data_IF_317736052680
#
_entry.id   IF_317736052680
#
_cell.length_a   1.000
_cell.length_b   1.000
_cell.length_c   1.000
_cell.angle_alpha   90.00
_cell.angle_beta   90.00
_cell.angle_gamma   90.00
#
_symmetry.space_group_name_H-M   'P 1'
#
loop_
_entity.id
_entity.type
_entity.pdbx_description
1 polymer ?
#
# COMPACT_ATOMS: atom_id res chain seq x y z
N UNK A 1 -5.37 -40.19 -53.43
CA UNK A 1 -6.53 -40.30 -54.15
C UNK A 1 -7.65 -39.49 -52.87
N UNK A 2 -7.64 -38.56 -53.45
CA UNK A 2 -9.06 -36.94 -52.92
C UNK A 2 -8.63 -36.97 -51.52
N UNK A 3 -8.47 -35.66 -51.15
CA UNK A 3 -8.93 -34.32 -51.65
C UNK A 3 -10.17 -34.19 -51.44
N UNK A 4 -10.02 -32.81 -51.10
CA UNK A 4 -12.07 -31.97 -50.76
C UNK A 4 -13.20 -32.69 -49.82
N UNK A 5 -13.66 -31.67 -48.59
CA UNK A 5 -14.83 -30.60 -49.02
C UNK A 5 -15.53 -30.14 -47.73
N UNK A 6 -15.02 -28.91 -47.57
CA UNK A 6 -15.33 -27.55 -46.94
C UNK A 6 -16.66 -27.68 -46.02
N UNK A 7 -16.38 -26.07 -45.48
CA UNK A 7 -17.29 -25.20 -44.98
C UNK A 7 -17.06 -24.36 -43.98
N UNK A 8 -16.79 -23.25 -43.23
CA UNK A 8 -17.35 -22.23 -43.99
C UNK A 8 -17.62 -20.94 -42.95
N UNK A 9 -17.04 -19.81 -42.69
CA UNK A 9 -17.80 -18.70 -42.67
C UNK A 9 -16.31 -17.52 -42.25
N UNK A 10 -16.17 -17.04 -43.52
CA UNK A 10 -16.09 -15.30 -43.15
C UNK A 10 -16.74 -14.73 -43.02
N UNK A 11 -16.73 -13.65 -42.23
CA UNK A 11 -16.70 -12.10 -42.04
C UNK A 11 -16.05 -11.18 -41.34
N UNK A 12 -15.60 -10.40 -42.59
CA UNK A 12 -15.17 -9.46 -42.76
C UNK A 12 -15.98 -8.08 -41.60
N UNK A 13 -14.81 -7.09 -41.06
CA UNK A 13 -15.19 -6.43 -40.61
C UNK A 13 -15.17 -4.77 -41.37
N UNK A 14 -15.62 -4.22 -41.95
CA UNK A 14 -15.41 -3.14 -42.87
C UNK A 14 -16.33 -2.23 -42.48
N UNK A 15 -15.72 -0.75 -42.33
CA UNK A 15 -15.52 0.46 -41.82
C UNK A 15 -16.48 1.14 -42.63
N UNK A 16 -17.86 2.26 -41.85
CA UNK A 16 -18.47 3.15 -42.90
C UNK A 16 -18.46 4.04 -41.79
N UNK A 17 -18.26 4.94 -42.06
CA UNK A 17 -18.50 6.21 -41.94
C UNK A 17 -19.25 7.72 -42.84
N UNK A 18 -20.15 7.71 -42.46
CA UNK A 18 -20.78 9.32 -42.52
C UNK A 18 -21.90 9.48 -42.37
N UNK A 19 -21.98 10.67 -41.65
CA UNK A 19 -23.32 12.03 -41.59
C UNK A 19 -24.59 11.94 -41.42
N UNK A 20 -25.44 12.89 -40.97
CA UNK A 20 -26.45 14.00 -40.75
C UNK A 20 -26.97 13.65 -39.27
N UNK A 21 -27.35 14.64 -38.36
CA UNK A 21 -27.40 16.13 -38.67
C UNK A 21 -28.46 16.56 -38.01
N UNK A 22 -28.48 17.95 -37.42
CA UNK A 22 -29.12 19.00 -37.12
C UNK A 22 -29.56 18.76 -35.39
N UNK A 23 -30.16 19.89 -34.71
CA UNK A 23 -30.36 21.38 -34.43
C UNK A 23 -29.65 22.21 -33.46
N UNK A 24 -29.00 23.08 -33.27
CA UNK A 24 -30.19 24.49 -33.12
C UNK A 24 -29.21 25.44 -32.94
N UNK A 25 -30.29 26.65 -32.83
CA UNK A 25 -29.89 28.14 -33.04
C UNK A 25 -29.47 28.96 -32.51
N UNK A 26 -28.88 29.83 -32.72
CA UNK A 26 -28.17 31.02 -31.74
C UNK A 26 -28.33 32.11 -32.47
N UNK A 27 -29.27 33.31 -31.60
CA UNK A 27 -29.73 34.44 -31.95
C UNK A 27 -28.64 35.83 -32.47
N UNK A 28 -29.11 36.67 -33.23
CA UNK A 28 -28.40 37.38 -34.24
C UNK A 28 -28.14 38.71 -33.37
N UNK A 29 -26.77 39.21 -33.39
CA UNK A 29 -26.30 39.94 -32.58
C UNK A 29 -27.11 41.48 -33.50
N UNK A 30 -27.63 42.86 -32.33
CA UNK A 30 -27.55 43.98 -32.88
C UNK A 30 -27.06 45.07 -32.80
N UNK A 31 -26.59 45.95 -34.11
CA UNK A 31 -25.88 46.74 -34.38
C UNK A 31 -26.27 47.92 -33.43
N UNK A 32 -25.67 49.12 -32.83
CA UNK A 32 -25.63 49.79 -31.67
C UNK A 32 -26.22 51.24 -32.82
N UNK A 33 -27.70 51.83 -32.73
CA UNK A 33 -28.01 52.61 -33.88
C UNK A 33 -27.15 54.42 -33.08
N UNK A 34 -26.68 55.00 -33.67
CA UNK A 34 -26.40 56.27 -32.60
C UNK A 34 -27.33 57.22 -32.89
N UNK A 35 -27.28 57.48 -31.42
CA UNK A 35 -28.31 58.13 -30.85
C UNK A 35 -27.55 59.95 -30.29
N UNK A 36 -27.94 60.85 -31.20
CA UNK A 36 -27.37 62.57 -31.47
C UNK A 36 -27.80 62.98 -29.48
N UNK A 37 -26.62 63.45 -29.25
CA UNK A 37 -26.44 64.60 -28.08
C UNK A 37 -26.76 65.85 -28.40
N UNK A 38 -27.75 65.97 -27.39
CA UNK A 38 -28.18 67.66 -27.34
C UNK A 38 -27.65 67.61 -25.79
N UNK A 39 -26.56 68.67 -25.74
CA UNK A 39 -26.28 68.77 -24.46
C UNK A 39 -27.62 70.39 -23.88
N UNK A 40 -27.57 69.74 -22.57
CA UNK A 40 -28.46 71.20 -21.69
C UNK A 40 -27.29 71.50 -20.68
N UNK A 41 -27.10 73.00 -20.69
CA UNK A 41 -26.32 73.98 -19.85
C UNK A 41 -26.10 73.76 -18.25
N UNK A 42 -24.73 73.43 -17.82
CA UNK A 42 -24.80 73.52 -16.38
C UNK A 42 -25.30 74.51 -15.26
N UNK A 43 -26.03 74.57 -14.84
CA UNK A 43 -26.53 75.49 -13.53
C UNK A 43 -25.94 74.50 -12.28
N UNK A 44 -24.64 75.62 -12.05
CA UNK A 44 -23.96 75.14 -11.16
C UNK A 44 -24.22 74.91 -9.18
N UNK A 45 -24.70 73.90 -8.39
CA UNK A 45 -24.62 73.35 -7.31
C UNK A 45 -23.62 72.95 -6.75
N UNK A 46 -23.55 73.71 -5.76
CA UNK A 46 -21.95 73.16 -4.64
C UNK A 46 -22.90 72.31 -3.98
N UNK A 47 -22.58 71.12 -3.91
CA UNK A 47 -22.39 69.24 -3.48
C UNK A 47 -21.66 69.47 -2.60
N UNK A 48 -21.74 69.58 -1.47
CA UNK A 48 -20.29 69.55 -0.52
C UNK A 48 -19.93 68.24 -0.34
N UNK A 49 -18.60 67.85 -0.13
CA UNK A 49 -18.02 66.54 -0.48
C UNK A 49 -17.93 65.75 0.16
N UNK A 50 -18.64 64.75 0.95
CA UNK A 50 -18.56 63.90 2.10
C UNK A 50 -17.38 63.59 2.45
N UNK A 51 -16.57 63.96 4.42
CA UNK A 51 -15.30 63.43 4.22
C UNK A 51 -14.98 61.69 3.82
N UNK A 52 -13.41 61.83 2.86
CA UNK A 52 -13.09 60.75 3.02
C UNK A 52 -13.00 59.82 4.65
N UNK A 53 -13.95 58.14 4.31
CA UNK A 53 -13.92 57.67 5.10
C UNK A 53 -12.51 56.96 5.47
N UNK A 54 -12.21 57.05 6.35
CA UNK A 54 -11.27 56.11 7.00
C UNK A 54 -10.95 54.70 6.39
N UNK A 55 -10.04 54.47 5.81
CA UNK A 55 -9.86 52.97 4.78
C UNK A 55 -9.96 51.81 6.59
N UNK A 56 -10.56 50.88 6.42
CA UNK A 56 -10.43 49.79 7.53
C UNK A 56 -8.86 49.46 7.30
N UNK A 57 -7.93 49.76 8.28
CA UNK A 57 -6.72 48.68 8.86
C UNK A 57 -6.95 47.63 8.23
N UNK A 58 -6.04 46.71 7.52
CA UNK A 58 -6.04 45.24 7.50
C UNK A 58 -5.90 44.88 8.66
N UNK A 59 -7.00 44.12 9.06
CA UNK A 59 -6.86 43.09 10.71
C UNK A 59 -6.00 42.08 10.38
N UNK A 60 -4.85 41.91 11.30
CA UNK A 60 -3.93 41.29 11.34
C UNK A 60 -5.02 39.70 11.79
N UNK A 61 -5.24 38.66 10.80
CA UNK A 61 -6.26 37.77 11.27
C UNK A 61 -5.17 36.86 11.69
N UNK A 62 -5.18 36.55 13.41
CA UNK A 62 -4.60 35.81 14.03
C UNK A 62 -4.54 34.59 13.57
N UNK A 63 -3.70 33.35 13.26
CA UNK A 63 -3.25 32.50 12.46
C UNK A 63 -4.18 31.02 13.40
N UNK A 64 -5.16 30.54 12.95
CA UNK A 64 -5.68 29.64 13.63
C UNK A 64 -4.75 28.62 13.75
N UNK A 65 -4.64 27.40 14.96
CA UNK A 65 -4.03 26.72 14.81
C UNK A 65 -4.59 25.50 13.70
N UNK A 66 -3.77 24.80 12.75
CA UNK A 66 -3.83 24.09 11.67
C UNK A 66 -4.76 22.55 12.23
N UNK A 67 -5.46 22.47 11.66
CA UNK A 67 -6.32 21.25 12.08
C UNK A 67 -6.19 19.59 11.38
N UNK A 68 -6.30 18.11 12.12
CA UNK A 68 -6.17 17.17 11.73
C UNK A 68 -6.97 16.35 12.21
N UNK A 69 -8.03 15.89 10.55
CA UNK A 69 -8.87 14.84 10.63
C UNK A 69 -8.19 12.99 11.00
N UNK A 70 -8.70 12.35 11.92
CA UNK A 70 -8.29 11.24 11.47
C UNK A 70 -9.70 10.30 11.42
N UNK A 71 -9.77 9.21 10.35
CA UNK A 71 -10.60 8.50 10.11
C UNK A 71 -10.38 7.45 11.03
N UNK A 72 -11.65 6.86 11.34
CA UNK A 72 -12.08 6.17 12.58
C UNK A 72 -11.68 4.91 12.07
N UNK A 73 -11.45 4.28 10.92
CA UNK A 73 -10.81 3.19 10.41
C UNK A 73 -9.18 3.18 10.50
N UNK A 74 -8.66 4.14 11.26
CA UNK A 74 -6.82 4.00 11.08
C UNK A 74 -6.80 2.88 12.02
N UNK A 75 -5.82 2.40 11.90
CA UNK A 75 -5.30 0.89 12.58
C UNK A 75 -5.01 1.88 14.21
N UNK A 76 -5.62 1.14 15.41
CA UNK A 76 -5.62 1.17 16.46
C UNK A 76 -3.62 1.59 16.74
N UNK A 77 -3.11 1.31 16.61
CA UNK A 77 -1.42 1.02 17.08
C UNK A 77 -1.31 2.64 16.61
N UNK A 78 -1.28 3.25 15.65
CA UNK A 78 -0.94 4.24 15.28
C UNK A 78 -2.46 5.63 15.89
N UNK A 79 -2.96 5.38 16.60
CA UNK A 79 -3.78 6.80 16.74
C UNK A 79 -2.78 7.02 18.33
N UNK A 80 -2.07 7.36 19.11
CA UNK A 80 -1.57 7.30 20.21
C UNK A 80 -0.21 8.24 19.72
N UNK A 81 0.69 7.61 18.18
CA UNK A 81 1.15 8.62 18.44
C UNK A 81 1.02 9.64 16.85
N UNK A 82 -0.04 9.46 16.49
CA UNK A 82 -0.57 10.68 15.89
C UNK A 82 -1.33 11.65 16.58
N UNK A 83 -1.26 10.92 17.56
CA UNK A 83 -2.16 12.43 18.93
C UNK A 83 -0.60 13.35 19.35
N UNK A 84 0.05 12.29 19.97
CA UNK A 84 1.89 12.60 20.26
C UNK A 84 2.49 13.79 19.48
N UNK A 85 2.43 13.56 18.08
CA UNK A 85 2.63 14.22 16.84
C UNK A 85 2.10 15.52 16.61
N UNK A 86 0.41 15.37 16.65
CA UNK A 86 -0.68 16.30 16.73
C UNK A 86 -0.35 17.29 17.65
N UNK A 87 0.16 17.21 19.35
CA UNK A 87 0.18 17.82 20.09
C UNK A 87 1.41 18.50 19.93
N UNK A 88 2.51 17.92 19.56
CA UNK A 88 4.07 18.83 19.53
C UNK A 88 3.81 20.12 18.06
N UNK A 89 3.09 19.34 16.96
CA UNK A 89 3.06 20.42 15.92
C UNK A 89 1.77 21.53 15.93
N UNK A 90 1.16 21.28 17.47
CA UNK A 90 -0.17 22.42 17.83
C UNK A 90 -0.99 22.18 16.80
N UNK A 91 -1.33 20.72 16.06
CA UNK A 91 -2.54 20.80 15.11
C UNK A 91 -3.70 20.24 16.25
N UNK A 92 -4.80 20.90 16.18
CA UNK A 92 -6.08 20.81 16.50
C UNK A 92 -6.54 19.41 16.29
N UNK A 93 -7.76 18.59 16.82
CA UNK A 93 -8.57 17.66 16.15
C UNK A 93 -9.60 17.94 15.37
N UNK A 94 -10.22 18.53 14.03
CA UNK A 94 -11.05 18.33 13.27
C UNK A 94 -12.47 17.07 13.42
N UNK A 95 -13.66 17.91 13.41
CA UNK A 95 -14.45 17.13 13.84
C UNK A 95 -14.88 16.22 12.33
N UNK A 96 -14.57 16.65 10.93
CA UNK A 96 -14.82 16.26 9.80
C UNK A 96 -13.99 16.21 8.91
N UNK A 97 -13.47 15.63 7.90
CA UNK A 97 -12.93 15.84 6.65
C UNK A 97 -12.84 17.00 6.04
N UNK A 98 -14.52 17.80 5.90
CA UNK A 98 -14.64 18.73 4.72
C UNK A 98 -13.89 20.17 6.31
N UNK A 99 -13.65 20.42 7.47
CA UNK A 99 -13.32 20.99 8.27
C UNK A 99 -11.95 20.94 8.69
N UNK A 100 -10.68 20.25 8.38
CA UNK A 100 -10.07 19.65 8.43
C UNK A 100 -8.59 20.75 7.36
N UNK A 101 -7.39 20.81 7.76
CA UNK A 101 -6.34 21.22 6.74
C UNK A 101 -5.86 20.23 6.49
N UNK A 102 -5.71 19.06 7.23
CA UNK A 102 -5.14 17.85 6.86
C UNK A 102 -5.85 16.86 7.09
N UNK A 103 -6.25 15.80 6.36
CA UNK A 103 -7.23 14.14 7.17
C UNK A 103 -6.46 12.92 6.40
N UNK A 104 -6.06 11.98 7.37
CA UNK A 104 -5.23 10.99 7.41
C UNK A 104 -6.94 9.53 6.84
N UNK A 105 -6.48 9.22 6.12
CA UNK A 105 -7.66 8.24 6.00
C UNK A 105 -6.95 6.83 5.41
N UNK A 106 -7.67 5.40 5.27
CA UNK A 106 -7.31 4.11 5.09
C UNK A 106 -7.23 3.96 3.46
N UNK A 107 -8.50 4.93 2.63
CA UNK A 107 -8.88 4.92 1.02
C UNK A 107 -7.89 6.01 0.95
N UNK A 108 -7.41 6.06 -0.51
CA UNK A 108 -6.45 6.91 -1.07
C UNK A 108 -7.35 7.77 -1.99
N UNK A 109 -6.88 9.13 -1.48
CA UNK A 109 -8.00 10.09 -2.43
C UNK A 109 -6.78 10.66 -3.54
N UNK A 110 -6.64 11.35 -4.72
CA UNK A 110 -6.35 11.66 -5.65
C UNK A 110 -5.26 12.61 -5.11
N UNK A 111 -5.31 13.48 -4.39
CA UNK A 111 -4.15 14.05 -3.73
C UNK A 111 -3.47 13.80 -2.50
N UNK A 112 -3.83 12.60 -1.92
CA UNK A 112 -2.83 11.70 -0.65
C UNK A 112 -1.99 11.00 -1.47
N UNK A 113 -0.80 11.23 0.22
CA UNK A 113 -0.05 10.36 -0.22
C UNK A 113 0.04 9.16 0.70
N UNK A 114 1.19 7.88 0.50
CA UNK A 114 1.10 7.22 1.81
C UNK A 114 1.52 7.63 2.58
N UNK A 115 0.85 7.37 3.77
CA UNK A 115 1.55 8.00 5.56
C UNK A 115 2.58 7.34 5.94
N UNK A 116 1.86 5.65 5.87
CA UNK A 116 2.48 4.62 6.85
C UNK A 116 2.28 3.09 6.09
N UNK A 117 3.14 2.29 6.30
CA UNK A 117 2.76 0.94 5.10
C UNK A 117 3.14 -0.31 6.27
N UNK A 118 1.87 -0.88 6.74
CA UNK A 118 2.05 -2.10 7.44
C UNK A 118 2.27 -3.59 6.53
N UNK A 119 2.99 -4.30 6.59
CA UNK A 119 3.33 -5.19 5.69
C UNK A 119 3.35 -6.36 6.49
N UNK A 120 2.54 -7.66 5.85
CA UNK A 120 1.97 -8.63 6.63
C UNK A 120 2.44 -9.95 5.69
N UNK A 121 3.37 -10.89 6.20
CA UNK A 121 3.65 -12.73 5.72
C UNK A 121 2.78 -13.29 6.15
N UNK A 122 2.72 -14.39 5.31
CA UNK A 122 1.83 -15.64 5.43
C UNK A 122 2.65 -16.61 5.90
N UNK A 123 2.81 -17.11 7.06
CA UNK A 123 3.88 -18.15 7.19
C UNK A 123 3.09 -19.39 7.83
N UNK A 124 3.74 -20.15 7.44
CA UNK A 124 3.37 -21.73 7.78
C UNK A 124 4.52 -22.45 8.87
N UNK A 125 4.08 -23.38 9.30
CA UNK A 125 5.14 -24.36 10.20
C UNK A 125 6.12 -24.57 9.60
N UNK A 126 7.54 -24.20 10.14
CA UNK A 126 9.04 -24.24 9.17
C UNK A 126 9.71 -25.47 8.57
N UNK A 127 9.20 -26.95 8.93
CA UNK A 127 9.48 -28.05 8.12
C UNK A 127 8.77 -27.90 6.47
N UNK A 128 7.42 -27.36 6.63
CA UNK A 128 6.47 -27.14 5.36
C UNK A 128 7.04 -27.17 4.15
N UNK A 129 6.62 -27.98 3.10
CA UNK A 129 7.25 -28.17 1.96
C UNK A 129 6.62 -26.72 0.90
N UNK A 130 5.46 -26.09 1.40
CA UNK A 130 4.94 -24.91 0.84
C UNK A 130 5.63 -23.79 0.55
N UNK A 131 5.56 -23.25 -0.33
CA UNK A 131 6.37 -22.43 -0.83
C UNK A 131 6.04 -20.77 -1.75
N UNK A 132 4.46 -21.28 -1.93
CA UNK A 132 3.89 -20.09 -2.23
C UNK A 132 2.60 -20.30 -1.83
N UNK A 133 1.65 -19.28 -1.83
CA UNK A 133 0.27 -19.58 -1.72
C UNK A 133 -0.49 -18.25 -2.54
N UNK A 134 -1.87 -18.26 -3.12
CA UNK A 134 -2.15 -17.18 -3.94
C UNK A 134 -2.93 -16.21 -2.89
N UNK A 135 -3.09 -15.26 -3.52
CA UNK A 135 -4.16 -14.16 -2.77
C UNK A 135 -5.25 -14.52 -3.18
N UNK A 136 -5.95 -15.48 -3.79
CA UNK A 136 -7.21 -15.47 -4.54
C UNK A 136 -7.27 -16.41 -3.33
N UNK A 137 -6.11 -17.73 -2.75
CA UNK A 137 -6.42 -18.61 -2.27
C UNK A 137 -7.00 -18.23 -0.85
N UNK A 138 -5.59 -17.52 -0.07
CA UNK A 138 -5.81 -16.28 1.17
C UNK A 138 -7.07 -15.85 1.22
N UNK A 139 -7.72 -15.40 0.77
CA UNK A 139 -8.60 -14.48 0.20
C UNK A 139 -10.12 -15.67 0.79
N UNK A 140 -10.03 -16.81 0.11
CA UNK A 140 -11.11 -17.64 0.05
C UNK A 140 -11.06 -18.23 1.62
N UNK A 141 -9.61 -18.81 1.89
CA UNK A 141 -9.36 -19.33 3.11
C UNK A 141 -9.95 -18.17 4.72
N UNK A 142 -9.93 -16.53 4.29
CA UNK A 142 -10.61 -15.48 4.98
C UNK A 142 -12.23 -15.90 5.14
N UNK A 143 -12.66 -16.23 3.55
CA UNK A 143 -14.09 -16.71 3.72
C UNK A 143 -14.46 -17.98 3.97
N UNK A 144 -13.52 -18.85 4.61
CA UNK A 144 -14.14 -19.68 5.24
C UNK A 144 -14.05 -21.58 4.13
N UNK A 145 -13.32 -20.94 2.64
CA UNK A 145 -13.02 -21.96 2.00
C UNK A 145 -12.02 -22.66 2.17
N UNK A 146 -11.72 -24.11 2.30
CA UNK A 146 -10.57 -24.68 2.64
C UNK A 146 -9.39 -24.65 1.78
N UNK A 147 -8.27 -24.84 1.39
CA UNK A 147 -7.16 -24.98 0.46
C UNK A 147 -7.46 -26.47 0.05
N UNK A 148 -7.08 -26.45 -1.25
CA UNK A 148 -7.19 -27.76 -2.08
C UNK A 148 -6.40 -28.50 -1.51
N UNK A 149 -5.03 -28.27 -0.77
CA UNK A 149 -3.84 -29.05 -0.03
C UNK A 149 -3.79 -29.20 1.69
N UNK A 150 -5.19 -29.08 1.62
CA UNK A 150 -6.28 -29.40 3.18
C UNK A 150 -5.52 -28.44 4.72
N UNK A 151 -5.33 -26.91 3.97
CA UNK A 151 -5.02 -25.92 4.94
C UNK A 151 -6.72 -25.63 4.86
N UNK A 152 -7.37 -25.47 6.52
CA UNK A 152 -8.44 -24.96 6.99
C UNK A 152 -8.34 -23.89 7.34
N UNK A 153 -7.45 -23.16 8.41
CA UNK A 153 -7.69 -22.51 9.64
C UNK A 153 -6.46 -20.98 9.12
N UNK A 154 -6.73 -19.96 9.73
CA UNK A 154 -5.33 -19.03 9.48
C UNK A 154 -5.98 -18.06 10.82
N UNK A 155 -4.65 -18.36 11.40
CA UNK A 155 -4.34 -18.00 12.74
C UNK A 155 -3.80 -16.44 12.72
N UNK A 156 -4.24 -15.44 13.65
CA UNK A 156 -3.80 -13.79 13.42
C UNK A 156 -3.77 -13.25 15.01
N UNK A 157 -2.72 -11.93 15.17
CA UNK A 157 -3.68 -11.31 16.21
C UNK A 157 -4.62 -10.49 16.25
N UNK A 158 -5.47 -10.08 17.02
CA UNK A 158 -6.46 -9.20 17.71
C UNK A 158 -6.15 -8.07 16.29
N UNK A 159 -5.19 -7.52 16.29
CA UNK A 159 -4.63 -6.54 15.64
C UNK A 159 -4.64 -6.60 14.30
N UNK A 160 -4.13 -7.93 13.98
CA UNK A 160 -4.44 -7.85 12.34
C UNK A 160 -5.79 -8.40 11.88
N UNK A 161 -6.43 -8.81 12.87
CA UNK A 161 -7.74 -9.16 12.71
C UNK A 161 -8.50 -7.87 12.09
N UNK A 162 -8.37 -6.44 12.81
CA UNK A 162 -8.78 -5.66 12.59
C UNK A 162 -8.21 -4.92 10.83
N UNK A 163 -7.12 -4.72 11.09
CA UNK A 163 -6.21 -4.44 9.98
C UNK A 163 -6.84 -5.55 8.37
N UNK A 164 -7.46 -6.35 8.73
CA UNK A 164 -8.14 -7.10 7.61
C UNK A 164 -9.18 -6.88 7.49
N UNK A 165 -10.33 -7.01 8.36
CA UNK A 165 -11.53 -6.51 8.61
C UNK A 165 -11.60 -5.67 7.78
N UNK A 166 -10.93 -4.49 7.55
CA UNK A 166 -11.30 -3.72 7.18
C UNK A 166 -10.76 -3.33 5.54
N UNK A 167 -9.96 -4.01 5.27
CA UNK A 167 -9.36 -4.86 3.85
C UNK A 167 -10.29 -5.81 2.98
N UNK A 168 -10.75 -7.02 3.83
CA UNK A 168 -11.49 -7.95 3.28
C UNK A 168 -12.73 -8.51 3.66
N UNK A 169 -13.38 -7.38 4.78
CA UNK A 169 -14.58 -7.66 5.41
C UNK A 169 -14.61 -8.83 6.15
N UNK A 170 -15.69 -9.04 7.01
CA UNK A 170 -16.14 -9.65 8.07
C UNK A 170 -15.50 -11.21 7.81
N UNK A 171 -14.61 -12.02 8.44
CA UNK A 171 -13.55 -13.43 8.32
C UNK A 171 -14.99 -14.75 8.92
N UNK A 172 -14.48 -15.39 7.91
CA UNK A 172 -15.54 -16.78 8.59
C UNK A 172 -15.14 -17.35 9.85
N UNK A 173 -15.91 -18.42 10.12
CA UNK A 173 -15.39 -19.44 11.57
C UNK A 173 -14.06 -19.70 11.90
N UNK A 174 -13.48 -20.22 10.33
CA UNK A 174 -11.74 -20.67 10.60
C UNK A 174 -10.58 -19.66 10.68
N UNK A 175 -11.04 -18.34 10.90
CA UNK A 175 -9.82 -17.30 11.28
C UNK A 175 -10.32 -16.93 12.78
N UNK A 176 -9.06 -17.86 13.35
CA UNK A 176 -9.06 -18.20 14.77
C UNK A 176 -8.06 -16.70 15.08
N UNK A 177 -8.75 -16.26 16.26
CA UNK A 177 -7.44 -15.08 16.62
C UNK A 177 -6.73 -15.60 18.42
N UNK A 178 -5.08 -15.99 18.40
CA UNK A 178 -4.52 -16.09 18.91
C UNK A 178 -3.50 -14.82 19.54
N UNK A 179 -3.18 -14.82 21.13
CA UNK A 179 -2.56 -14.15 21.07
C UNK A 179 -1.19 -13.80 20.56
N UNK A 180 -0.21 -12.89 20.41
CA UNK A 180 0.66 -12.64 19.62
C UNK A 180 1.70 -13.67 19.82
N UNK A 181 2.06 -13.63 21.07
CA UNK A 181 3.18 -14.64 21.78
C UNK A 181 2.69 -16.37 21.89
N UNK A 182 1.47 -16.37 21.22
CA UNK A 182 1.00 -18.16 21.35
C UNK A 182 0.41 -18.15 19.69
N UNK A 183 1.30 -17.31 18.65
CA UNK A 183 0.42 -17.64 17.42
C UNK A 183 1.16 -18.60 17.04
N UNK A 184 2.94 -18.79 17.13
CA UNK A 184 3.85 -19.65 16.41
C UNK A 184 3.80 -20.88 17.28
N UNK A 185 3.35 -20.97 18.59
CA UNK A 185 3.07 -22.20 19.16
C UNK A 185 1.57 -23.05 18.51
N UNK A 186 0.44 -22.43 18.30
CA UNK A 186 -0.22 -22.88 17.88
C UNK A 186 -0.13 -23.57 16.12
N UNK A 187 0.53 -22.41 15.62
CA UNK A 187 1.04 -22.83 14.30
C UNK A 187 2.08 -24.24 13.96
N UNK A 188 2.66 -24.51 15.05
CA UNK A 188 3.56 -25.45 15.35
C UNK A 188 2.29 -26.74 15.56
N UNK A 189 1.42 -26.47 16.54
CA UNK A 189 0.51 -27.73 17.32
C UNK A 189 -0.98 -28.03 15.78
N UNK A 190 -1.12 -26.84 14.87
CA UNK A 190 -2.13 -27.26 13.96
C UNK A 190 -1.32 -26.63 12.36
N UNK A 191 -0.99 -27.72 11.77
CA UNK A 191 -0.55 -28.10 10.65
C UNK A 191 -1.58 -27.78 9.66
N UNK A 192 -2.67 -27.70 9.72
CA UNK A 192 -3.83 -27.22 8.86
C UNK A 192 -4.12 -26.17 8.84
N UNK A 193 -3.23 -25.11 9.61
CA UNK A 193 -3.28 -23.54 9.98
C UNK A 193 -2.20 -22.92 8.87
N UNK A 194 -2.66 -21.45 8.83
CA UNK A 194 -1.89 -20.57 8.21
C UNK A 194 -1.84 -19.63 9.35
N UNK A 195 -0.34 -18.81 9.26
CA UNK A 195 -0.61 -17.96 10.20
C UNK A 195 -0.21 -15.99 9.31
N UNK A 196 -1.33 -15.24 9.89
CA UNK A 196 -0.67 -14.01 9.63
C UNK A 196 -0.23 -13.34 10.42
N UNK A 197 1.01 -12.92 9.63
CA UNK A 197 1.66 -11.99 10.75
C UNK A 197 2.67 -10.64 10.42
N UNK A 198 2.38 -9.92 11.24
CA UNK A 198 3.12 -8.35 10.68
C UNK A 198 4.74 -8.68 10.67
N UNK A 199 5.16 -8.29 9.85
CA UNK A 199 6.51 -8.72 9.19
C UNK A 199 7.64 -8.43 10.10
N UNK A 200 7.66 -7.37 10.73
CA UNK A 200 8.52 -6.83 11.97
C UNK A 200 8.13 -8.44 13.18
N UNK A 201 7.30 -9.04 13.32
CA UNK A 201 6.63 -9.89 14.23
C UNK A 201 7.37 -11.40 13.66
N UNK A 202 7.72 -11.77 12.39
CA UNK A 202 8.58 -12.90 12.23
C UNK A 202 9.43 -13.58 12.95
N UNK A 203 9.72 -14.62 13.08
CA UNK A 203 10.54 -15.09 13.76
C UNK A 203 11.15 -16.31 12.98
N UNK A 204 12.26 -16.84 13.33
CA UNK A 204 13.48 -18.12 12.39
C UNK A 204 12.43 -19.76 12.35
N UNK A 205 11.18 -19.24 13.54
CA UNK A 205 10.70 -20.58 13.89
C UNK A 205 9.19 -21.20 12.58
N UNK A 206 9.13 -19.84 11.57
CA UNK A 206 7.96 -20.19 10.98
C UNK A 206 8.69 -19.75 9.42
N UNK A 207 7.68 -20.73 8.92
CA UNK A 207 8.55 -20.32 7.31
C UNK A 207 7.60 -19.04 6.70
N UNK A 208 7.95 -18.04 6.17
CA UNK A 208 7.43 -16.78 5.68
C UNK A 208 7.24 -17.52 3.90
N UNK A 209 5.95 -17.67 3.37
CA UNK A 209 5.81 -18.05 2.15
C UNK A 209 5.86 -16.95 1.40
N UNK A 210 5.98 -16.97 0.42
CA UNK A 210 5.82 -16.48 -0.98
C UNK A 210 4.32 -16.12 -1.46
N UNK A 211 3.56 -14.57 -1.78
CA UNK A 211 2.48 -14.77 -2.31
C UNK A 211 2.18 -14.37 -3.22
N UNK A 212 1.52 -14.88 -4.74
CA UNK A 212 1.84 -14.78 -5.66
C UNK A 212 3.05 -14.34 -6.17
N UNK A 213 3.91 -15.85 -5.53
CA UNK A 213 5.63 -15.72 -6.44
C UNK A 213 6.22 -14.80 -5.89
N UNK A 214 5.60 -13.62 -5.09
CA UNK A 214 6.19 -12.22 -4.42
C UNK A 214 6.81 -12.83 -3.12
N UNK A 215 8.19 -12.18 -2.78
CA UNK A 215 9.06 -12.90 -1.55
C UNK A 215 9.38 -11.58 -0.61
N UNK A 216 8.32 -11.60 0.41
CA UNK A 216 8.61 -10.05 1.03
C UNK A 216 9.69 -10.40 1.91
N UNK A 217 10.03 -10.76 2.18
CA UNK A 217 11.79 -10.94 2.60
C UNK A 217 13.21 -10.60 1.75
N UNK A 218 12.70 -10.52 0.58
CA UNK A 218 13.91 -10.20 -0.31
C UNK A 218 13.71 -8.72 -0.07
N UNK A 219 15.19 -7.90 -0.43
CA UNK A 219 15.37 -6.77 -0.22
C UNK A 219 14.47 -5.84 -0.88
N UNK A 220 14.81 -6.40 -2.12
CA UNK A 220 14.18 -5.57 -3.54
C UNK A 220 12.67 -6.11 -3.93
N UNK A 221 11.55 -6.16 -3.21
CA UNK A 221 10.80 -6.96 -2.99
C UNK A 221 9.39 -5.76 -3.41
N UNK A 222 8.86 -6.15 -4.55
CA UNK A 222 7.78 -4.99 -4.59
C UNK A 222 6.70 -5.07 -3.77
N UNK A 223 6.77 -3.55 -3.00
CA UNK A 223 5.49 -4.11 -1.83
C UNK A 223 4.04 -3.24 -2.75
N UNK A 224 4.23 -2.69 -3.43
CA UNK A 224 3.29 -1.93 -4.59
C UNK A 224 2.39 -2.97 -4.94
N UNK A 225 3.45 -4.22 -5.52
CA UNK A 225 2.52 -5.48 -5.88
C UNK A 225 2.02 -6.10 -4.97
N UNK A 226 2.76 -6.06 -3.97
CA UNK A 226 2.29 -7.20 -2.58
C UNK A 226 1.16 -7.13 -2.10
N UNK A 227 0.00 -8.22 -2.26
CA UNK A 227 -0.94 -8.16 -1.81
C UNK A 227 -1.36 -8.13 -0.20
N UNK A 228 -0.74 -8.58 0.90
CA UNK A 228 -0.57 -7.84 2.02
C UNK A 228 -0.40 -6.91 2.96
N UNK A 229 -0.08 -5.63 1.92
CA UNK A 229 0.13 -4.38 2.85
C UNK A 229 -1.17 -3.63 3.22
N UNK A 230 -1.33 -2.89 4.70
CA UNK A 230 -2.15 -2.15 5.16
C UNK A 230 -1.21 -1.03 5.43
N UNK A 231 -1.91 0.75 4.30
CA UNK A 231 -1.65 1.58 3.58
C UNK A 231 -2.84 2.73 4.33
N UNK A 232 -1.88 3.17 4.93
CA UNK A 232 -2.61 4.97 5.26
C UNK A 232 -1.92 5.30 4.83
N UNK A 233 -3.30 6.78 4.41
CA UNK A 233 -2.58 7.88 3.65
C UNK A 233 -3.25 9.06 3.94
N UNK A 234 -2.18 10.37 3.31
CA UNK A 234 -2.43 11.74 4.04
C UNK A 234 -2.94 12.61 3.02
N UNK A 235 -3.48 13.35 3.13
CA UNK A 235 -3.87 14.53 2.37
C UNK A 235 -4.30 15.91 3.30
N UNK A 236 -3.87 16.85 2.16
CA UNK A 236 -4.28 18.54 2.98
C UNK A 236 -2.92 19.03 2.37
N UNK A 237 -2.98 20.35 3.27
CA UNK A 237 -2.19 21.01 3.59
C UNK A 237 -0.06 20.54 3.39
N UNK A 238 0.06 20.92 2.34
CA UNK A 238 1.29 20.16 1.70
C UNK A 238 2.61 20.08 2.71
N UNK A 239 2.66 21.37 3.74
CA UNK A 239 3.66 21.66 4.81
C UNK A 239 3.54 20.63 6.06
N UNK A 240 2.39 20.95 6.28
CA UNK A 240 1.45 20.32 7.51
C UNK A 240 1.49 18.42 7.07
N UNK A 241 1.52 18.49 5.94
CA UNK A 241 1.21 16.61 5.88
C UNK A 241 3.03 16.02 5.79
N UNK A 242 4.26 16.85 5.47
CA UNK A 242 5.34 16.27 5.26
C UNK A 242 5.71 16.61 6.81
N UNK A 243 5.70 17.29 7.23
CA UNK A 243 6.04 17.53 9.34
C UNK A 243 5.40 16.34 9.68
N UNK A 244 4.19 16.15 9.24
CA UNK A 244 3.92 14.49 9.97
C UNK A 244 4.36 13.23 9.83
N UNK A 245 4.42 13.25 8.25
CA UNK A 245 5.46 11.85 7.52
C UNK A 245 6.66 11.98 8.10
N UNK A 246 7.68 13.07 8.45
CA UNK A 246 8.95 13.19 9.03
C UNK A 246 9.04 12.70 10.67
N UNK A 247 7.97 13.61 10.97
CA UNK A 247 7.63 12.99 12.81
C UNK A 247 7.38 11.30 13.29
N UNK A 248 6.56 10.34 12.05
CA UNK A 248 6.49 9.31 12.24
C UNK A 248 7.58 8.30 11.45
N UNK A 249 8.72 9.14 10.79
CA UNK A 249 9.63 8.29 10.24
C UNK A 249 11.12 8.58 11.33
N UNK A 250 10.52 9.55 11.91
CA UNK A 250 11.74 9.64 13.66
C UNK A 250 11.45 8.91 14.40
N UNK A 251 9.99 8.48 14.21
CA UNK A 251 9.54 7.56 15.70
C UNK A 251 9.55 6.10 15.15
N UNK A 252 10.13 5.29 13.52
CA UNK A 252 10.14 4.24 13.25
C UNK A 252 8.84 3.41 12.91
N UNK A 253 7.84 4.55 12.30
CA UNK A 253 6.85 3.64 12.32
C UNK A 253 5.64 4.53 11.01
N UNK A 254 6.65 4.73 9.97
CA UNK A 254 6.35 4.81 8.71
C UNK A 254 6.05 3.42 8.12
N UNK A 255 7.39 2.69 8.57
CA UNK A 255 6.60 0.88 8.17
C UNK A 255 7.45 0.15 9.08
N UNK A 256 6.68 -1.22 9.53
CA UNK A 256 7.40 -2.11 10.02
C UNK A 256 8.11 -2.85 9.18
N UNK A 257 8.31 -2.54 7.65
CA UNK A 257 9.44 -3.12 6.95
C UNK A 257 10.82 -2.48 6.75
N UNK A 258 11.12 -2.12 7.77
CA UNK A 258 12.43 -1.41 7.59
C UNK A 258 13.64 -1.88 7.26
N UNK A 259 14.53 -2.09 5.68
CA UNK A 259 15.22 -2.48 5.53
C UNK A 259 16.73 -2.05 5.86
N UNK A 260 16.93 -0.88 6.73
CA UNK A 260 18.16 -0.89 7.49
C UNK A 260 18.11 -1.61 8.98
N UNK A 261 16.69 -2.15 9.41
CA UNK A 261 17.00 -3.08 10.33
C UNK A 261 17.04 -4.45 10.18
N UNK A 262 16.82 -5.15 8.90
CA UNK A 262 16.99 -6.35 8.11
C UNK A 262 18.53 -6.62 7.82
N UNK A 263 18.42 -8.10 8.55
CA UNK A 263 19.89 -8.84 8.03
C UNK A 263 18.98 -9.66 7.47
N UNK A 264 20.02 -9.97 6.60
CA UNK A 264 20.27 -11.79 5.67
C UNK A 264 21.21 -12.31 5.86
N UNK A 265 21.24 -13.27 7.07
CA UNK A 265 22.03 -14.33 7.39
C UNK A 265 22.00 -15.54 6.62
N UNK A 266 22.90 -15.85 6.03
CA UNK A 266 23.14 -16.89 5.14
C UNK A 266 24.29 -17.91 6.19
N UNK A 267 23.73 -19.75 6.54
CA UNK A 267 24.79 -20.36 7.44
C UNK A 267 24.60 -21.85 6.63
N UNK A 268 25.88 -21.79 6.48
CA UNK A 268 25.83 -23.36 5.46
C UNK A 268 26.26 -24.60 7.04
N UNK A 269 25.40 -25.39 6.74
CA UNK A 269 25.78 -26.56 7.79
C UNK A 269 27.54 -26.91 7.48
N UNK A 270 28.30 -28.20 7.86
CA UNK A 270 29.26 -28.79 7.38
C UNK A 270 29.33 -29.21 5.65
N UNK A 271 30.24 -27.97 5.10
CA UNK A 271 30.41 -28.29 4.00
C UNK A 271 31.28 -28.94 3.25
N UNK A 272 31.10 -30.59 3.32
CA UNK A 272 31.46 -31.48 2.90
C UNK A 272 30.97 -31.85 1.51
N UNK A 273 31.63 -32.37 0.58
CA UNK A 273 31.90 -32.47 -0.80
C UNK A 273 30.68 -34.18 -0.74
N UNK A 274 29.55 -34.36 -1.02
CA UNK A 274 28.99 -35.69 -1.17
C UNK A 274 29.48 -36.62 -2.12
N UNK A 275 29.60 -37.30 -2.17
CA UNK A 275 30.05 -38.69 -3.34
C UNK A 275 29.29 -38.28 -4.76
N UNK A 276 27.79 -37.92 -4.37
CA UNK A 276 27.07 -37.53 -5.84
C UNK A 276 27.71 -36.38 -6.06
N UNK A 277 28.13 -35.82 -5.14
CA UNK A 277 28.34 -34.07 -5.77
C UNK A 277 29.85 -34.29 -6.51
N UNK A 278 30.74 -35.03 -5.97
CA UNK A 278 31.99 -35.67 -6.29
C UNK A 278 32.13 -35.68 -7.89
N UNK A 279 30.99 -37.41 -7.83
CA UNK A 279 30.76 -37.49 -9.72
C UNK A 279 30.62 -36.33 -10.37
N UNK A 280 29.86 -35.84 -9.83
CA UNK A 280 29.28 -34.38 -10.84
C UNK A 280 30.62 -33.52 -11.10
N UNK A 281 31.52 -33.16 -10.28
CA UNK A 281 32.60 -31.94 -10.82
C UNK A 281 33.84 -32.98 -11.40
N UNK A 282 34.06 -34.29 -11.12
CA UNK A 282 34.42 -35.10 -12.20
C UNK A 282 34.28 -34.88 -13.80
N UNK A 283 32.72 -35.49 -13.45
CA UNK A 283 32.40 -35.60 -14.68
C UNK A 283 32.09 -34.44 -15.34
N UNK A 284 31.66 -32.96 -15.14
CA UNK A 284 32.05 -31.67 -15.22
C UNK A 284 33.61 -31.69 -16.07
N UNK A 285 34.44 -32.33 -15.39
CA UNK A 285 36.04 -31.90 -15.09
C UNK A 285 36.25 -30.46 -14.55
N UNK A 286 35.11 -29.68 -13.68
CA UNK A 286 35.34 -29.00 -12.88
C UNK A 286 35.17 -28.30 -11.38
N UNK A 287 36.54 -28.31 -10.74
CA UNK A 287 36.00 -27.73 -9.55
C UNK A 287 35.71 -27.06 -8.89
N UNK A 288 35.03 -26.26 -9.90
CA UNK A 288 34.30 -24.71 -8.84
C UNK A 288 33.10 -24.62 -9.43
N UNK A 289 32.63 -26.15 -9.91
CA UNK A 289 31.06 -26.24 -10.20
C UNK A 289 30.26 -26.00 -8.95
N UNK A 290 30.49 -26.41 -7.70
CA UNK A 290 29.93 -25.89 -6.41
C UNK A 290 29.63 -24.83 -6.24
N UNK A 291 30.90 -24.38 -6.34
CA UNK A 291 31.20 -22.67 -5.71
C UNK A 291 30.08 -21.66 -6.76
N UNK A 292 30.43 -22.06 -7.92
CA UNK A 292 29.44 -21.38 -9.29
C UNK A 292 28.07 -21.13 -8.63
N UNK A 293 27.25 -22.34 -8.29
CA UNK A 293 25.96 -22.56 -8.06
C UNK A 293 25.25 -21.72 -6.65
N UNK A 294 26.28 -22.03 -5.90
CA UNK A 294 26.29 -21.37 -4.42
C UNK A 294 26.41 -20.15 -4.31
N UNK A 295 27.39 -19.49 -5.38
CA UNK A 295 28.30 -18.27 -5.27
C UNK A 295 27.47 -17.10 -4.70
N UNK A 296 26.58 -17.10 -5.60
CA UNK A 296 25.26 -15.61 -5.77
C UNK A 296 24.60 -15.35 -4.47
N UNK A 297 24.35 -17.01 -4.31
CA UNK A 297 23.36 -17.33 -2.92
C UNK A 297 23.79 -16.34 -1.76
N UNK A 298 25.62 -17.20 -1.67
CA UNK A 298 26.30 -16.43 -0.35
C UNK A 298 26.83 -14.71 -0.36
N UNK A 299 26.86 -14.82 -1.57
CA UNK A 299 27.64 -13.47 -1.62
C UNK A 299 25.79 -11.98 -1.43
N UNK A 300 24.95 -12.42 -1.73
CA UNK A 300 23.45 -12.30 -1.78
C UNK A 300 23.17 -11.94 -0.02
N UNK A 301 24.48 -12.14 0.73
CA UNK A 301 24.24 -11.70 2.50
C UNK A 301 24.83 -10.92 2.65
N UNK A 302 23.95 -10.21 4.20
CA UNK A 302 24.63 -9.63 4.69
C UNK A 302 25.89 -9.87 5.48
N UNK A 303 25.99 -11.29 6.50
CA UNK A 303 26.39 -12.28 6.90
C UNK A 303 26.51 -13.54 6.38
N UNK A 304 27.64 -14.10 6.01
CA UNK A 304 27.81 -15.88 5.45
C UNK A 304 28.62 -15.98 6.73
N UNK A 305 28.14 -17.43 6.77
CA UNK A 305 28.88 -18.47 8.06
C UNK A 305 29.14 -19.62 7.66
N UNK A 306 30.04 -20.00 7.19
CA UNK A 306 30.40 -21.18 6.64
C UNK A 306 31.09 -22.01 7.74
N UNK A 307 30.33 -23.22 7.92
CA UNK A 307 30.65 -24.27 8.96
C UNK A 307 31.49 -25.30 8.44
N UNK A 308 32.77 -25.28 8.57
CA UNK A 308 33.65 -26.48 8.51
C UNK A 308 33.88 -27.68 9.92
N UNK A 309 33.91 -29.25 9.46
CA UNK A 309 34.46 -29.84 10.66
C UNK A 309 35.70 -30.68 10.20
N UNK A 310 36.70 -30.05 10.62
CA UNK A 310 37.86 -30.36 10.92
C UNK A 310 38.21 -31.78 11.74
#
# INVERSE_FOLDING_TARGET
MNSYMKYGIVCTFLAWLVLVGLTHCAPATKAPTGVVTTNPIPTGGWTLVPKPEATPKPTKTTPRPPTLFLNQNIPAALRPALAEIAEQLKVDAAQNKASADVAIDVQRSPDARVLTERVYAVADWFPSERVNIGSEELLNLWQGVPSADGITTLLLAPETLADFTELWGKPAFNVQTVAADKLVETLWANHAALALLPFDQLVPKVKALRVDDLDILARDANTDAYPLVVRTFISGDKNLTEKIRDALTEKNLATNRNLERMTKLIMTGVTAISRTMAFKIDAAGDNALPARVVGDVLAAADLTMVSNET
#
